data_IF_348658760010
#
_entry.id   IF_348658760010
#
_cell.length_a   1.000
_cell.length_b   1.000
_cell.length_c   1.000
_cell.angle_alpha   90.00
_cell.angle_beta   90.00
_cell.angle_gamma   90.00
#
_symmetry.space_group_name_H-M   'P 1'
#
loop_
_entity.id
_entity.type
_entity.pdbx_description
1 polymer ?
#
# COMPACT_ATOMS: atom_id res chain seq x y z
N UNK A 1 -5.55 14.75 -22.67
CA UNK A 1 -5.04 15.73 -21.57
C UNK A 1 -4.30 14.48 -20.17
N UNK A 2 -3.00 14.38 -20.28
CA UNK A 2 -2.32 13.65 -19.86
C UNK A 2 -3.04 13.55 -18.31
N UNK A 3 -3.30 12.38 -17.78
CA UNK A 3 -3.68 11.38 -16.72
C UNK A 3 -2.68 11.70 -15.73
N UNK A 4 -1.97 13.45 -15.50
CA UNK A 4 -1.18 13.34 -14.32
C UNK A 4 -1.23 13.70 -12.63
N UNK A 5 -2.64 13.71 -12.52
CA UNK A 5 -3.02 13.61 -11.52
C UNK A 5 -3.25 12.10 -11.22
N UNK A 6 -3.68 10.90 -11.76
CA UNK A 6 -3.40 9.57 -11.23
C UNK A 6 -1.83 9.22 -10.96
N UNK A 7 -1.36 9.61 -11.51
CA UNK A 7 0.26 9.02 -11.68
C UNK A 7 0.83 10.08 -10.80
N UNK A 8 0.58 11.38 -10.36
CA UNK A 8 1.22 11.81 -8.78
C UNK A 8 0.88 11.00 -7.88
N UNK A 9 -0.92 10.96 -7.79
CA UNK A 9 -1.40 10.09 -6.56
C UNK A 9 -0.89 9.16 -6.44
N UNK A 10 -0.60 7.97 -7.51
CA UNK A 10 -0.06 6.41 -7.24
C UNK A 10 1.73 6.92 -6.15
N UNK A 11 2.35 7.86 -7.09
CA UNK A 11 3.22 7.75 -6.95
C UNK A 11 3.37 8.41 -5.33
N UNK A 12 2.65 9.56 -4.69
CA UNK A 12 2.87 9.82 -3.79
C UNK A 12 2.35 8.45 -2.74
N UNK A 13 1.42 7.47 -2.95
CA UNK A 13 1.01 6.30 -2.37
C UNK A 13 2.37 5.36 -2.54
N UNK A 14 3.07 5.06 -3.35
CA UNK A 14 4.42 4.51 -3.36
C UNK A 14 5.04 4.70 -2.75
N UNK A 15 5.74 6.47 -2.34
CA UNK A 15 6.23 7.03 -1.05
C UNK A 15 5.84 6.54 0.42
N UNK A 16 4.52 6.68 0.35
CA UNK A 16 3.90 6.19 1.88
C UNK A 16 4.43 5.20 2.29
N UNK A 17 3.63 4.09 1.11
CA UNK A 17 4.28 2.65 1.86
C UNK A 17 5.54 2.48 1.59
N UNK A 18 6.69 2.58 1.13
CA UNK A 18 8.56 2.63 0.99
C UNK A 18 8.63 3.15 2.75
N UNK A 19 7.82 4.74 2.87
CA UNK A 19 8.27 4.75 4.58
C UNK A 19 7.82 4.10 5.46
N UNK A 20 6.59 3.74 5.42
CA UNK A 20 6.64 2.81 6.40
C UNK A 20 7.15 1.63 6.84
N UNK A 21 7.80 1.01 5.63
CA UNK A 21 8.94 -0.20 5.73
C UNK A 21 10.02 0.08 5.84
N UNK A 22 10.78 1.68 5.51
CA UNK A 22 12.03 1.88 5.28
C UNK A 22 13.42 1.57 6.81
N UNK A 23 12.18 1.90 7.70
CA UNK A 23 13.17 1.70 9.30
C UNK A 23 13.04 0.06 9.62
N UNK A 24 11.98 -0.76 8.81
CA UNK A 24 12.24 -2.18 9.75
C UNK A 24 11.12 -2.39 10.69
N UNK A 25 10.80 -1.13 10.94
CA UNK A 25 9.79 -1.19 12.53
C UNK A 25 7.93 0.03 12.25
N UNK A 26 7.54 -0.88 12.20
CA UNK A 26 5.74 -0.31 11.98
C UNK A 26 5.56 0.38 13.30
N UNK A 27 4.95 1.91 13.91
CA UNK A 27 4.79 2.53 14.60
C UNK A 27 3.26 2.83 14.82
N UNK A 28 3.47 3.75 15.67
CA UNK A 28 1.69 3.65 16.00
C UNK A 28 1.17 4.71 14.68
N UNK A 29 2.03 5.36 14.07
CA UNK A 29 1.25 6.08 13.27
C UNK A 29 1.06 5.25 11.53
N UNK A 30 1.83 3.80 11.60
CA UNK A 30 1.57 3.20 10.68
C UNK A 30 -0.02 2.94 9.79
N UNK A 31 -0.66 3.03 10.94
CA UNK A 31 -2.33 3.17 10.63
C UNK A 31 -2.84 3.89 10.26
N UNK A 32 -2.61 5.12 10.85
CA UNK A 32 -3.01 6.67 9.76
C UNK A 32 -2.24 6.73 8.61
N UNK A 33 -0.88 6.03 8.26
CA UNK A 33 -0.39 6.14 7.04
C UNK A 33 -0.81 5.35 5.89
N UNK A 34 -0.99 4.48 6.18
CA UNK A 34 -2.03 3.34 5.58
C UNK A 34 -3.21 3.50 5.19
N UNK A 35 -3.86 4.06 6.11
CA UNK A 35 -5.22 4.38 5.50
C UNK A 35 -5.34 5.77 4.50
N UNK A 36 -4.35 6.59 4.85
CA UNK A 36 -4.46 8.24 3.93
C UNK A 36 -3.67 7.51 2.62
N UNK A 37 -3.06 6.09 2.52
CA UNK A 37 -2.77 5.51 1.01
C UNK A 37 -3.82 5.01 0.46
N UNK A 38 -4.58 4.26 1.19
CA UNK A 38 -5.91 3.66 0.80
C UNK A 38 -6.69 4.93 0.18
N UNK A 39 -7.24 6.09 0.79
CA UNK A 39 -7.78 7.08 0.53
C UNK A 39 -7.61 8.12 -0.75
N UNK A 40 -5.95 7.93 -0.91
CA UNK A 40 -5.49 8.22 -1.87
C UNK A 40 -5.76 7.50 -3.24
N UNK A 41 -5.67 6.38 -2.98
CA UNK A 41 -5.86 5.19 -4.27
C UNK A 41 -7.32 5.00 -4.60
N UNK A 42 -8.19 5.02 -3.39
CA UNK A 42 -9.74 5.48 -4.05
C UNK A 42 -10.33 6.64 -4.82
N UNK A 43 -9.08 7.50 -4.58
CA UNK A 43 -9.02 8.78 -5.25
C UNK A 43 -8.88 8.48 -6.94
N UNK A 44 -7.57 7.88 -6.98
CA UNK A 44 -6.65 7.41 -7.87
C UNK A 44 -7.98 6.53 -8.78
N UNK A 45 -8.77 5.63 -8.35
CA UNK A 45 -9.32 4.58 -8.93
C UNK A 45 -10.55 5.17 -9.27
N UNK A 46 -11.09 6.22 -8.87
CA UNK A 46 -12.32 6.93 -9.24
C UNK A 46 -11.87 8.10 -10.34
N UNK A 47 -11.03 8.60 -10.22
CA UNK A 47 -10.50 9.50 -11.39
C UNK A 47 -10.04 8.40 -12.65
N UNK A 48 -9.54 7.39 -12.26
CA UNK A 48 -9.08 6.41 -13.35
C UNK A 48 -10.12 5.84 -14.26
N UNK A 49 -11.08 5.64 -13.28
CA UNK A 49 -12.26 5.12 -14.21
C UNK A 49 -13.69 5.76 -14.73
N UNK A 50 -13.04 7.02 -14.84
CA UNK A 50 -13.95 7.91 -15.53
C UNK A 50 -12.99 8.63 -16.77
N UNK A 51 -12.09 8.36 -16.60
CA UNK A 51 -11.11 8.68 -17.70
C UNK A 51 -11.54 7.89 -19.04
N UNK A 52 -11.28 8.59 -20.04
CA UNK A 52 -11.80 7.94 -21.06
C UNK A 52 -10.78 7.10 -21.96
N UNK A 53 -9.66 7.39 -21.16
CA UNK A 53 -8.67 6.00 -21.61
C UNK A 53 -8.41 4.89 -20.14
N UNK A 54 -9.78 4.43 -19.35
CA UNK A 54 -9.75 4.12 -18.36
C UNK A 54 -10.04 2.41 -18.80
N UNK A 55 -8.38 2.42 -18.43
CA UNK A 55 -8.35 0.60 -19.30
C UNK A 55 -8.56 -0.17 -18.36
N UNK A 56 -8.75 -0.88 -18.34
CA UNK A 56 -9.90 -2.07 -17.11
C UNK A 56 -8.00 -2.59 -16.20
N UNK A 57 -7.13 -2.73 -16.67
CA UNK A 57 -5.70 -2.93 -16.03
C UNK A 57 -5.16 -1.89 -15.69
N UNK A 58 -5.57 -0.46 -15.36
CA UNK A 58 -5.00 0.36 -14.63
C UNK A 58 -5.84 0.51 -13.55
N UNK A 59 -7.50 0.07 -13.44
CA UNK A 59 -8.22 0.31 -12.13
C UNK A 59 -8.16 -1.26 -11.46
N UNK A 60 -7.50 -2.40 -12.37
CA UNK A 60 -7.09 -3.45 -11.59
C UNK A 60 -6.38 -3.74 -10.71
N UNK A 61 -5.02 -2.83 -11.34
CA UNK A 61 -3.80 -2.69 -10.84
C UNK A 61 -3.90 -1.80 -9.40
N UNK A 62 -4.12 -0.56 -9.50
CA UNK A 62 -5.12 0.08 -8.43
C UNK A 62 -5.97 -0.54 -7.03
N UNK A 63 -6.62 -1.44 -7.68
CA UNK A 63 -7.71 -2.11 -6.82
C UNK A 63 -6.39 -3.31 -6.04
N UNK A 64 -5.88 -4.01 -6.86
CA UNK A 64 -5.03 -5.13 -6.58
C UNK A 64 -4.31 -4.43 -5.12
N UNK A 65 -3.36 -3.48 -5.66
CA UNK A 65 -2.86 -2.57 -4.39
C UNK A 65 -3.44 -1.92 -3.03
N UNK A 66 -5.06 -1.63 -3.03
CA UNK A 66 -5.64 -1.51 -2.28
C UNK A 66 -5.64 -2.76 -1.72
N UNK A 67 -5.66 -4.00 -1.96
CA UNK A 67 -6.19 -5.20 -1.58
C UNK A 67 -4.79 -5.18 -0.27
N UNK A 68 -3.46 -5.41 -1.04
CA UNK A 68 -2.69 -5.46 -0.51
C UNK A 68 -2.37 -4.88 0.75
N UNK A 69 -2.50 -3.27 0.83
CA UNK A 69 -2.61 -2.13 1.60
C UNK A 69 -3.36 -2.47 2.41
N UNK A 70 -4.84 -3.01 2.90
CA UNK A 70 -5.85 -3.68 3.51
C UNK A 70 -4.47 -4.65 4.16
N UNK A 71 -4.26 -5.80 3.50
CA UNK A 71 -4.10 -6.79 4.09
C UNK A 71 -2.70 -6.38 5.33
N UNK A 72 -1.84 -5.19 4.67
CA UNK A 72 -0.57 -4.83 5.64
C UNK A 72 -1.40 -4.49 7.01
N UNK A 73 -2.81 -3.41 7.01
CA UNK A 73 -3.26 -3.14 8.38
C UNK A 73 -3.74 -4.18 8.91
N UNK A 74 -4.63 -5.17 8.26
CA UNK A 74 -4.74 -6.26 9.07
C UNK A 74 -4.17 -7.06 10.21
N UNK A 75 -3.05 -7.82 9.58
CA UNK A 75 -1.94 -7.97 9.80
C UNK A 75 -0.53 -7.50 10.75
N UNK A 76 -0.21 -5.60 10.24
CA UNK A 76 -0.12 -4.82 11.16
C UNK A 76 -0.28 -4.22 12.63
N UNK A 77 -1.64 -4.40 12.58
CA UNK A 77 -2.56 -4.27 13.94
C UNK A 77 -1.66 -5.64 14.33
N UNK A 78 -2.53 -6.44 14.18
CA UNK A 78 -1.85 -8.06 14.95
C UNK A 78 -0.23 -7.79 15.08
N UNK A 79 0.61 -7.55 14.72
CA UNK A 79 2.31 -7.83 14.54
C UNK A 79 2.27 -6.27 16.09
N UNK A 80 1.82 -5.34 15.30
CA UNK A 80 2.14 -4.37 16.63
C UNK A 80 1.16 -4.92 17.76
N UNK A 81 0.05 -5.24 18.30
CA UNK A 81 -0.21 -5.71 19.07
C UNK A 81 0.56 -7.11 19.96
N UNK A 82 1.05 -7.80 18.93
CA UNK A 82 2.06 -8.97 19.63
C UNK A 82 3.51 -8.53 20.19
N UNK A 83 4.34 -7.36 19.30
CA UNK A 83 5.16 -6.39 19.52
C UNK A 83 5.07 -5.48 20.91
N UNK A 84 3.80 -5.13 21.43
CA UNK A 84 3.77 -4.51 22.90
C UNK A 84 3.04 -5.41 24.22
N UNK A 85 3.16 -6.64 23.88
CA UNK A 85 2.73 -7.27 24.91
C UNK A 85 2.89 -8.41 25.23
N UNK A 86 4.33 -9.57 24.55
CA UNK A 86 4.84 -10.55 25.15
C UNK A 86 6.45 -9.76 24.98
N UNK A 87 7.04 -10.87 25.53
CA UNK A 87 8.92 -10.76 25.83
C UNK A 87 9.42 -11.60 24.98
N UNK A 88 8.85 -12.65 24.35
CA UNK A 88 9.74 -13.90 24.13
C UNK A 88 9.07 -14.58 22.67
N UNK A 89 8.52 -13.60 22.11
CA UNK A 89 8.03 -14.41 20.57
C UNK A 89 8.72 -13.79 19.14
N UNK A 90 10.15 -13.50 19.13
CA UNK A 90 10.94 -12.69 18.20
C UNK A 90 10.90 -13.43 16.57
N UNK A 91 10.51 -14.95 16.53
CA UNK A 91 10.40 -15.53 15.69
C UNK A 91 9.18 -15.33 14.95
N UNK A 92 8.19 -15.20 15.51
CA UNK A 92 6.63 -15.05 15.26
C UNK A 92 6.75 -13.42 14.71
N UNK A 93 7.49 -12.58 15.45
CA UNK A 93 7.42 -10.85 15.25
C UNK A 93 8.04 -11.12 13.51
N UNK A 94 9.22 -11.96 13.92
CA UNK A 94 10.29 -11.70 12.18
C UNK A 94 9.48 -12.06 11.48
N UNK A 95 8.40 -13.47 11.33
CA UNK A 95 7.72 -14.23 10.47
C UNK A 95 6.74 -13.09 9.74
N UNK A 96 5.89 -11.84 10.68
CA UNK A 96 4.64 -11.36 10.64
C UNK A 96 5.56 -10.20 10.05
N UNK A 97 6.56 -9.83 10.29
CA UNK A 97 7.23 -8.21 10.12
C UNK A 97 7.68 -8.78 8.22
N UNK A 98 7.60 -10.11 7.93
CA UNK A 98 8.60 -10.46 6.65
C UNK A 98 6.82 -10.37 5.69
N UNK A 99 5.93 -11.12 6.29
CA UNK A 99 5.11 -11.15 5.78
C UNK A 99 4.25 -9.80 5.28
N UNK A 100 4.97 -8.67 6.06
CA UNK A 100 4.06 -7.38 5.73
C UNK A 100 4.87 -6.41 4.56
N UNK A 101 6.49 -7.15 4.82
CA UNK A 101 7.17 -6.88 3.58
C UNK A 101 7.11 -7.18 2.32
N UNK A 102 6.45 -8.51 2.16
CA UNK A 102 6.30 -9.24 1.17
C UNK A 102 4.69 -8.14 0.43
N UNK A 103 3.78 -8.52 1.33
CA UNK A 103 2.64 -7.45 0.91
C UNK A 103 3.12 -5.93 0.41
N UNK A 104 3.65 -5.45 1.40
CA UNK A 104 4.34 -3.99 0.47
C UNK A 104 4.94 -4.06 -0.46
N UNK A 105 5.94 -5.03 -1.21
CA UNK A 105 6.68 -4.76 -2.36
C UNK A 105 5.38 -5.55 -3.17
N UNK A 106 4.24 -6.01 -2.78
CA UNK A 106 3.29 -6.25 -3.46
C UNK A 106 2.67 -5.50 -4.30
N UNK A 107 2.17 -4.44 -3.08
CA UNK A 107 1.68 -3.11 -3.33
C UNK A 107 2.24 -2.20 -4.65
N UNK A 108 3.56 -2.13 -4.10
CA UNK A 108 4.64 -1.62 -5.08
C UNK A 108 4.40 -2.14 -6.22
N UNK A 109 4.28 -3.13 -6.47
CA UNK A 109 4.03 -3.84 -8.29
C UNK A 109 3.29 -3.62 -8.74
N UNK A 110 1.90 -3.59 -8.52
CA UNK A 110 0.42 -2.98 -8.58
C UNK A 110 0.97 -1.69 -9.02
N UNK A 111 1.33 -0.90 -8.08
CA UNK A 111 1.82 0.57 -8.11
C UNK A 111 2.45 0.92 -9.29
N UNK A 112 3.53 -0.14 -9.71
CA UNK A 112 4.30 0.23 -10.92
C UNK A 112 3.97 -0.32 -12.05
N UNK A 113 2.64 -0.94 -12.18
CA UNK A 113 1.94 -1.55 -13.74
C UNK A 113 1.06 -0.25 -13.79
N UNK A 114 0.22 -0.01 -12.49
CA UNK A 114 -0.52 0.90 -12.93
C UNK A 114 -0.18 2.22 -13.18
N UNK A 115 1.09 2.71 -13.12
CA UNK A 115 1.82 3.98 -12.97
C UNK A 115 2.43 3.76 -14.87
N UNK A 116 3.15 2.42 -15.21
CA UNK A 116 3.53 2.61 -16.81
C UNK A 116 2.40 2.83 -17.24
N UNK A 117 1.32 2.01 -17.32
CA UNK A 117 0.31 1.90 -18.58
C UNK A 117 -0.66 3.33 -18.44
N UNK A 118 0.03 4.52 -17.53
CA UNK A 118 -0.80 5.70 -17.67
C UNK A 118 0.42 6.66 -18.31
N UNK A 119 1.38 5.88 -18.82
CA UNK A 119 2.41 6.78 -19.72
C UNK A 119 1.93 6.83 -20.94
#
# INVERSE_FOLDING_TARGET
MKNTSVANTIEQVDKIISAVFENSKLDKDTETRLFNAMSLLATAYKAASHAEISSCSITDAVCDAMVSINRICVAGSHYLESCFNDDDNDDENCIMFGLLTDLAQEAHRYLKVAKTQLR
#
